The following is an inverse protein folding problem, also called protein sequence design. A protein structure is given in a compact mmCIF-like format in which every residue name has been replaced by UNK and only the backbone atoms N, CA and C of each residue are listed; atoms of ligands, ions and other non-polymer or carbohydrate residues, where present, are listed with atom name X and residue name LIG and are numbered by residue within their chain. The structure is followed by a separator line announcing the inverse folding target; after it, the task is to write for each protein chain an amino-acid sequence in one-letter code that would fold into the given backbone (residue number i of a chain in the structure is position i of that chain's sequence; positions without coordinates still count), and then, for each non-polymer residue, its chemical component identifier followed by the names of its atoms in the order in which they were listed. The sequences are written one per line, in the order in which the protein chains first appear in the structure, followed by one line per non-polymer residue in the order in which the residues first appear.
data_IF_331077994687
#
_entry.id   IF_331077994687
#
_cell.length_a   1.000
_cell.length_b   1.000
_cell.length_c   1.000
_cell.angle_alpha   90.00
_cell.angle_beta   90.00
_cell.angle_gamma   90.00
#
_symmetry.space_group_name_H-M   'P 1'
#
loop_
_entity.id
_entity.type
_entity.pdbx_description
1 polymer ?
#
# COMPACT_ATOMS: atom_id res chain seq x y z
N UNK A 1 30.69 40.71 -6.03
CA UNK A 1 30.83 39.30 -5.47
C UNK A 1 29.97 39.75 -4.12
N UNK A 2 29.11 38.85 -4.04
CA UNK A 2 27.88 38.94 -3.34
C UNK A 2 28.21 37.55 -2.01
N UNK A 3 28.53 37.73 -0.84
CA UNK A 3 28.52 36.57 0.39
C UNK A 3 27.30 36.82 0.95
N UNK A 4 27.52 35.32 0.52
CA UNK A 4 25.99 34.69 1.05
C UNK A 4 26.38 33.95 1.98
N UNK A 5 25.61 35.10 3.51
CA UNK A 5 25.86 34.08 4.42
C UNK A 5 24.14 33.62 4.53
N UNK A 6 24.30 32.66 5.00
CA UNK A 6 22.87 31.24 5.27
C UNK A 6 22.17 32.16 6.02
N UNK A 7 21.03 32.10 6.06
CA UNK A 7 20.06 33.40 6.61
C UNK A 7 19.06 32.49 8.04
N UNK A 8 19.46 31.22 8.55
CA UNK A 8 18.98 30.51 9.61
C UNK A 8 19.81 29.52 10.01
N UNK A 9 19.92 29.46 11.96
CA UNK A 9 20.60 28.38 12.34
C UNK A 9 19.93 26.64 11.83
N UNK A 10 18.75 26.97 11.42
CA UNK A 10 18.34 25.71 10.60
C UNK A 10 18.70 25.19 9.27
N UNK A 11 19.22 26.05 8.40
CA UNK A 11 19.29 25.93 6.87
C UNK A 11 21.19 25.48 7.40
N UNK A 12 21.82 25.26 8.52
CA UNK A 12 22.89 25.42 8.84
C UNK A 12 23.35 23.24 8.97
N UNK A 13 22.07 22.53 9.44
CA UNK A 13 22.29 21.67 9.69
C UNK A 13 21.75 20.26 8.66
N UNK A 14 21.45 20.51 7.83
CA UNK A 14 20.78 19.48 6.81
C UNK A 14 19.65 19.22 6.91
N UNK A 15 19.75 17.51 6.08
CA UNK A 15 18.21 16.99 6.53
C UNK A 15 17.93 15.91 7.16
N UNK A 16 17.05 15.90 7.85
CA UNK A 16 16.78 15.14 9.23
C UNK A 16 17.57 13.77 9.37
N UNK A 17 17.71 13.27 8.00
CA UNK A 17 18.87 12.16 8.20
C UNK A 17 20.34 12.56 8.48
N UNK A 18 20.39 13.90 7.78
CA UNK A 18 21.81 13.97 7.61
C UNK A 18 22.15 14.54 9.33
N UNK A 19 21.13 15.00 10.27
CA UNK A 19 21.44 15.01 11.43
C UNK A 19 21.14 14.06 12.34
N UNK A 20 20.66 12.93 12.29
CA UNK A 20 20.73 11.60 12.79
C UNK A 20 22.11 11.02 12.40
N UNK A 21 22.48 11.17 10.86
CA UNK A 21 23.83 10.36 10.93
C UNK A 21 25.16 11.19 11.99
N UNK A 22 24.95 12.35 12.04
CA UNK A 22 25.75 13.12 12.59
C UNK A 22 25.97 13.14 14.24
N UNK A 23 24.34 13.10 14.22
CA UNK A 23 23.84 12.26 16.12
C UNK A 23 24.56 10.89 16.42
N UNK A 24 24.53 10.34 15.23
CA UNK A 24 25.15 8.66 15.79
C UNK A 24 26.81 8.81 16.03
N UNK A 25 27.12 9.76 14.95
CA UNK A 25 28.96 9.96 14.59
C UNK A 25 29.05 10.46 16.07
N UNK A 26 28.59 11.20 16.69
CA UNK A 26 29.35 12.38 17.52
C UNK A 26 28.79 10.95 18.95
N UNK A 27 27.52 9.89 18.93
CA UNK A 27 27.52 9.51 20.57
C UNK A 27 28.52 8.02 19.86
N UNK A 28 28.83 7.53 18.89
CA UNK A 28 30.34 6.75 18.73
C UNK A 28 31.41 7.51 18.97
N UNK A 29 31.77 8.43 18.62
CA UNK A 29 32.78 9.16 18.80
C UNK A 29 33.08 9.21 20.73
N UNK A 30 32.04 10.25 20.80
CA UNK A 30 32.04 10.14 22.55
C UNK A 30 31.70 8.61 23.35
N UNK A 31 31.39 7.74 22.70
CA UNK A 31 31.13 6.87 23.48
C UNK A 31 32.46 5.97 23.47
N UNK A 32 33.44 5.97 22.40
CA UNK A 32 34.57 5.32 22.56
C UNK A 32 35.64 6.57 22.96
N UNK A 33 35.66 7.75 22.92
CA UNK A 33 36.90 8.48 24.17
C UNK A 33 36.24 8.51 25.48
N UNK A 34 35.33 8.26 25.74
CA UNK A 34 34.79 8.23 27.42
C UNK A 34 35.31 6.77 28.06
N UNK A 35 34.93 6.11 27.18
CA UNK A 35 35.38 4.60 27.37
C UNK A 35 37.59 4.28 27.43
N UNK A 36 37.62 4.87 26.48
CA UNK A 36 39.26 4.87 26.10
C UNK A 36 39.77 5.61 28.04
N UNK A 37 39.09 6.83 28.17
CA UNK A 37 39.75 7.39 29.18
C UNK A 37 39.76 6.56 30.49
N UNK A 38 38.08 6.06 30.38
CA UNK A 38 38.06 5.25 32.01
C UNK A 38 38.98 4.06 32.04
N UNK A 39 39.31 3.44 30.72
CA UNK A 39 39.96 2.07 30.51
C UNK A 39 41.27 2.78 31.14
N UNK A 40 42.32 3.75 30.60
CA UNK A 40 42.74 4.38 30.71
C UNK A 40 43.37 4.96 32.39
N UNK A 41 42.21 5.85 32.38
CA UNK A 41 42.64 5.79 34.31
C UNK A 41 42.28 4.52 35.21
N UNK A 42 41.59 3.32 35.03
CA UNK A 42 41.81 2.14 35.54
C UNK A 42 43.11 1.24 35.83
N UNK A 43 43.91 1.64 34.20
CA UNK A 43 45.13 1.28 34.36
C UNK A 43 46.21 2.00 34.37
N UNK A 44 46.03 3.11 35.18
CA UNK A 44 47.05 3.79 35.51
C UNK A 44 46.42 3.88 37.48
N UNK A 45 45.74 3.92 37.69
CA UNK A 45 45.55 3.32 39.01
C UNK A 45 45.86 2.38 39.48
N UNK A 46 45.99 1.05 38.65
CA UNK A 46 46.39 -0.33 38.71
C UNK A 46 48.16 -0.08 38.90
N UNK A 47 49.01 0.63 38.03
CA UNK A 47 49.64 0.84 38.38
C UNK A 47 50.15 1.45 39.61
N UNK A 48 49.56 2.60 39.94
CA UNK A 48 49.91 3.35 41.26
C UNK A 48 49.71 2.63 42.25
N UNK A 49 48.96 1.21 41.92
CA UNK A 49 48.71 0.52 43.19
C UNK A 49 49.85 -0.45 43.40
N UNK A 50 50.23 -0.69 42.04
CA UNK A 50 51.51 -1.76 42.72
C UNK A 50 52.83 -1.09 42.86
N UNK A 51 52.59 0.06 42.06
CA UNK A 51 54.26 1.09 42.86
C UNK A 51 53.75 1.09 44.50
N UNK A 52 52.58 1.16 44.46
CA UNK A 52 52.15 2.03 46.73
C UNK A 52 52.19 0.91 47.34
N UNK A 53 51.77 -0.72 47.01
CA UNK A 53 52.32 -1.67 47.74
C UNK A 53 53.98 -2.11 48.35
N UNK A 54 54.51 -1.52 47.24
CA UNK A 54 56.36 -1.28 48.19
C UNK A 54 56.19 0.00 48.87
N UNK A 55 55.33 0.53 49.43
CA UNK A 55 56.19 1.62 50.49
C UNK A 55 54.50 1.91 51.39
N UNK A 56 53.68 1.50 51.81
CA UNK A 56 52.40 2.19 52.76
C UNK A 56 51.90 1.01 53.72
N UNK A 57 51.41 1.48 54.82
CA UNK A 57 50.95 0.64 55.84
C UNK A 57 49.12 1.05 55.48
N UNK A 58 48.56 -0.45 55.23
CA UNK A 58 47.34 -0.83 55.32
C UNK A 58 46.09 0.12 55.32
N UNK A 59 46.13 1.15 55.05
CA UNK A 59 44.79 2.19 54.99
C UNK A 59 44.41 2.45 54.04
N UNK A 60 45.81 2.75 53.28
CA UNK A 60 45.37 3.40 51.92
C UNK A 60 45.06 2.64 50.67
N UNK A 61 44.89 0.90 51.09
CA UNK A 61 44.70 -0.16 50.00
C UNK A 61 43.52 -0.06 49.88
N UNK A 62 42.59 0.20 51.14
CA UNK A 62 41.23 0.35 51.56
C UNK A 62 40.68 1.13 50.46
N UNK A 63 41.20 2.30 50.30
CA UNK A 63 40.60 3.17 49.58
C UNK A 63 40.69 3.32 48.19
N UNK A 64 41.58 2.53 47.93
CA UNK A 64 42.30 1.97 46.81
C UNK A 64 41.27 1.20 45.70
N UNK A 65 40.99 0.46 47.05
CA UNK A 65 40.07 -0.96 46.49
C UNK A 65 38.68 -0.77 46.19
N UNK A 66 38.10 -0.12 46.99
CA UNK A 66 36.59 0.67 47.02
C UNK A 66 36.48 1.77 45.23
N UNK A 67 37.52 2.26 45.21
CA UNK A 67 37.85 3.23 43.83
C UNK A 67 37.77 2.22 42.87
N UNK A 68 38.35 1.21 43.06
CA UNK A 68 38.48 0.05 41.75
C UNK A 68 37.33 -0.51 41.80
N UNK A 69 36.20 -0.83 42.70
CA UNK A 69 34.85 -1.34 42.82
C UNK A 69 34.10 -0.26 42.01
N UNK A 70 33.93 0.28 42.82
CA UNK A 70 33.52 1.97 41.63
C UNK A 70 33.51 2.30 40.34
N UNK A 71 35.09 2.14 39.73
CA UNK A 71 35.44 2.26 38.28
C UNK A 71 34.21 0.96 37.37
N UNK A 72 35.03 -0.12 38.34
CA UNK A 72 34.25 -1.26 37.45
C UNK A 72 32.75 -1.14 37.55
N UNK A 73 32.08 -0.86 38.33
CA UNK A 73 30.63 -0.32 38.54
C UNK A 73 30.23 0.24 37.24
N UNK A 74 30.95 1.97 37.57
CA UNK A 74 30.63 2.90 36.67
C UNK A 74 30.94 2.21 34.74
N UNK A 75 32.04 1.24 34.96
CA UNK A 75 32.12 0.55 33.51
C UNK A 75 31.29 -0.82 32.90
N UNK A 76 30.74 -0.96 33.88
CA UNK A 76 29.89 -2.22 34.20
C UNK A 76 28.53 -1.64 33.30
N UNK A 77 27.94 -0.38 33.98
CA UNK A 77 26.97 0.67 33.97
C UNK A 77 26.59 0.97 32.60
N UNK A 78 27.99 1.68 32.18
CA UNK A 78 27.75 2.21 30.87
C UNK A 78 28.09 1.16 29.90
N UNK A 79 28.46 -0.22 30.36
CA UNK A 79 28.40 -1.25 28.65
C UNK A 79 26.80 -1.21 28.88
N UNK A 80 26.22 -1.71 29.98
CA UNK A 80 24.98 -1.80 30.10
C UNK A 80 23.85 -0.72 29.54
N UNK A 81 24.05 0.95 29.70
CA UNK A 81 23.77 1.89 28.93
C UNK A 81 23.85 1.66 27.24
N UNK A 82 25.05 1.53 26.55
CA UNK A 82 25.55 1.52 25.30
C UNK A 82 24.48 0.17 24.74
N UNK A 83 24.39 -0.83 25.30
CA UNK A 83 23.67 -1.89 24.66
C UNK A 83 21.92 -1.49 24.53
N UNK A 84 21.76 -0.30 26.08
CA UNK A 84 20.09 0.21 25.42
C UNK A 84 20.09 1.11 25.06
N UNK A 85 20.66 2.14 24.63
CA UNK A 85 21.28 2.61 23.33
C UNK A 85 20.75 2.50 22.21
N UNK A 86 21.77 1.08 21.79
CA UNK A 86 21.72 0.61 20.33
C UNK A 86 20.66 -0.14 20.16
N UNK A 87 19.96 -1.21 21.11
CA UNK A 87 18.38 -1.36 21.11
C UNK A 87 17.57 -0.83 21.45
N UNK A 88 17.79 0.85 21.81
CA UNK A 88 16.25 1.68 21.24
C UNK A 88 16.63 2.33 19.87
N UNK A 89 17.76 2.04 19.07
CA UNK A 89 18.07 2.45 18.22
C UNK A 89 17.40 1.37 16.96
N UNK A 90 17.71 0.52 17.47
CA UNK A 90 17.48 -0.47 16.22
C UNK A 90 15.34 -0.65 16.70
N UNK A 91 14.87 -0.91 17.47
CA UNK A 91 13.42 -0.46 17.68
C UNK A 91 13.20 1.12 17.10
N UNK A 92 13.81 2.02 17.41
CA UNK A 92 13.39 3.04 16.58
C UNK A 92 13.29 3.22 14.79
N UNK A 93 14.20 2.50 14.54
CA UNK A 93 14.72 2.25 12.70
C UNK A 93 13.39 1.10 12.81
N UNK A 94 13.13 0.06 13.45
CA UNK A 94 12.07 -0.97 13.14
C UNK A 94 10.59 -0.13 13.19
N UNK A 95 10.32 0.84 13.79
CA UNK A 95 9.07 1.60 14.12
C UNK A 95 9.02 2.22 13.08
N UNK A 96 10.25 3.37 12.47
CA UNK A 96 10.08 4.22 11.62
C UNK A 96 9.33 3.15 10.19
N UNK A 97 10.37 2.55 9.82
CA UNK A 97 10.06 1.87 8.66
C UNK A 97 8.34 1.04 8.86
N UNK A 98 7.96 0.77 9.98
CA UNK A 98 6.61 0.30 9.68
C UNK A 98 5.84 1.47 9.33
N UNK A 99 6.00 2.41 10.14
CA UNK A 99 5.33 3.98 9.78
C UNK A 99 5.08 4.02 8.29
N UNK A 100 6.27 4.39 7.74
CA UNK A 100 6.58 4.17 6.43
C UNK A 100 5.60 3.23 5.51
N UNK A 101 5.54 2.15 5.64
CA UNK A 101 5.02 0.86 5.05
C UNK A 101 3.28 1.15 5.64
N UNK A 102 2.51 1.70 6.74
CA UNK A 102 1.61 1.68 7.22
C UNK A 102 0.87 3.25 6.48
N UNK A 103 1.89 4.14 5.91
CA UNK A 103 1.54 5.08 5.06
C UNK A 103 1.42 5.01 3.47
N UNK A 104 1.75 4.31 2.70
CA UNK A 104 2.27 3.92 1.89
C UNK A 104 0.25 2.82 1.61
N UNK A 105 0.24 1.72 2.64
CA UNK A 105 -0.88 1.11 2.46
C UNK A 105 -2.20 1.90 2.32
N UNK A 106 -1.70 3.44 3.69
CA UNK A 106 -2.79 4.41 3.56
C UNK A 106 -3.73 5.02 2.77
N UNK A 107 -2.04 5.44 1.54
CA UNK A 107 -2.62 6.37 0.25
C UNK A 107 -3.05 5.10 -0.81
N UNK A 108 -2.75 3.60 -0.74
CA UNK A 108 -3.29 2.48 -1.80
C UNK A 108 -4.87 2.24 -1.20
N UNK A 109 -5.31 3.03 0.45
CA UNK A 109 -6.52 2.39 0.32
C UNK A 109 -7.17 3.76 0.27
N UNK A 110 -7.06 4.51 0.39
CA UNK A 110 -7.53 5.91 0.16
C UNK A 110 -7.49 5.79 -1.20
N UNK A 111 -7.00 5.96 -2.22
CA UNK A 111 -7.07 5.88 -3.87
C UNK A 111 -8.39 4.89 -3.92
N UNK A 112 -7.97 4.02 -3.54
CA UNK A 112 -8.94 2.76 -3.97
C UNK A 112 -10.71 2.59 -3.36
N UNK A 113 -10.77 3.40 -2.19
CA UNK A 113 -12.37 4.06 -1.53
C UNK A 113 -12.24 5.39 -2.62
N UNK A 114 -11.68 6.30 -3.05
CA UNK A 114 -12.17 7.34 -3.94
C UNK A 114 -12.35 6.61 -5.10
N UNK A 115 -11.84 5.43 -6.04
CA UNK A 115 -12.70 4.50 -7.06
C UNK A 115 -13.75 4.32 -6.85
N UNK A 116 -13.92 3.62 -5.75
CA UNK A 116 -14.96 2.92 -5.35
C UNK A 116 -16.77 3.63 -4.87
N UNK A 117 -16.09 4.68 -4.21
CA UNK A 117 -17.16 6.23 -4.22
C UNK A 117 -17.71 6.23 -5.65
N UNK A 118 -16.33 6.53 -7.05
CA UNK A 118 -17.06 7.03 -7.86
C UNK A 118 -17.73 6.07 -8.80
N UNK A 119 -17.11 4.85 -8.82
CA UNK A 119 -18.05 3.78 -9.33
C UNK A 119 -19.52 3.47 -8.63
N UNK A 120 -19.98 3.86 -7.32
CA UNK A 120 -21.16 4.02 -6.68
C UNK A 120 -21.70 4.98 -7.38
N UNK A 121 -21.26 6.34 -7.80
CA UNK A 121 -21.91 7.33 -8.04
C UNK A 121 -22.77 7.36 -9.70
N UNK A 122 -21.59 6.43 -10.24
CA UNK A 122 -21.70 5.75 -11.93
C UNK A 122 -23.07 4.80 -11.71
N UNK A 123 -22.83 3.60 -10.62
CA UNK A 123 -24.08 2.73 -11.12
C UNK A 123 -24.95 3.83 -9.96
N UNK A 124 -24.68 4.42 -9.38
CA UNK A 124 -26.48 5.21 -8.67
C UNK A 124 -27.15 6.03 -9.78
N UNK A 125 -26.35 6.54 -10.79
CA UNK A 125 -26.91 7.46 -11.94
C UNK A 125 -27.50 6.48 -12.74
N UNK A 126 -27.40 5.54 -13.19
CA UNK A 126 -27.62 4.39 -13.66
C UNK A 126 -28.97 3.82 -13.46
N UNK A 127 -28.95 3.58 -12.53
CA UNK A 127 -30.46 3.33 -11.70
C UNK A 127 -31.19 4.37 -11.63
N UNK A 128 -30.74 5.75 -11.57
CA UNK A 128 -32.05 6.58 -11.70
C UNK A 128 -32.49 6.89 -12.97
N UNK A 129 -31.89 6.75 -14.21
CA UNK A 129 -32.05 6.59 -15.77
C UNK A 129 -33.04 5.03 -15.61
N UNK A 130 -32.60 4.02 -14.99
CA UNK A 130 -33.39 2.81 -15.34
C UNK A 130 -34.85 3.06 -14.69
N UNK A 131 -34.86 3.96 -13.43
CA UNK A 131 -35.83 4.85 -12.95
C UNK A 131 -37.34 5.40 -13.87
N UNK A 132 -36.23 6.11 -14.45
CA UNK A 132 -36.61 6.66 -15.48
C UNK A 132 -37.88 6.24 -16.67
N UNK A 133 -36.78 5.51 -17.21
CA UNK A 133 -37.51 4.45 -18.01
C UNK A 133 -38.38 3.58 -17.95
N UNK A 134 -38.18 3.20 -16.62
CA UNK A 134 -39.66 2.15 -16.14
C UNK A 134 -41.05 3.29 -15.64
N UNK A 135 -40.42 4.53 -14.98
CA UNK A 135 -41.38 5.32 -14.82
C UNK A 135 -42.10 5.55 -16.36
N UNK A 136 -41.50 5.94 -17.45
CA UNK A 136 -41.78 6.05 -18.93
C UNK A 136 -42.64 4.99 -19.17
N UNK A 137 -42.64 3.62 -19.16
CA UNK A 137 -42.93 2.45 -19.30
C UNK A 137 -43.80 2.49 -18.66
N UNK A 138 -44.83 2.27 -17.21
CA UNK A 138 -45.23 1.82 -16.58
C UNK A 138 -46.56 2.49 -15.84
N UNK A 139 -45.81 4.18 -16.22
CA UNK A 139 -46.83 5.48 -15.54
C UNK A 139 -46.75 5.56 -14.18
N UNK A 140 -45.47 4.68 -13.28
CA UNK A 140 -45.45 4.43 -11.82
C UNK A 140 -44.03 4.68 -11.28
N UNK A 141 -43.76 5.50 -10.65
CA UNK A 141 -42.75 5.80 -9.93
C UNK A 141 -42.20 4.28 -9.54
N UNK A 142 -40.77 4.37 -9.48
CA UNK A 142 -40.12 2.79 -9.30
C UNK A 142 -39.28 3.18 -8.03
N UNK A 143 -39.59 2.75 -6.74
CA UNK A 143 -38.89 2.15 -5.23
C UNK A 143 -37.80 1.58 -5.78
N UNK A 144 -36.82 1.86 -5.63
CA UNK A 144 -35.31 1.59 -5.49
C UNK A 144 -35.12 -0.36 -5.31
N UNK A 145 -36.23 -0.59 -4.42
CA UNK A 145 -36.43 -1.94 -3.92
C UNK A 145 -36.88 -2.71 -4.98
N UNK A 146 -37.80 -2.10 -5.50
CA UNK A 146 -38.96 -2.58 -6.48
C UNK A 146 -37.73 -2.64 -8.25
N UNK A 147 -36.90 -1.60 -8.13
CA UNK A 147 -36.08 -1.45 -9.39
C UNK A 147 -34.54 -2.77 -9.19
N UNK A 148 -34.60 -3.45 -8.14
CA UNK A 148 -33.42 -4.03 -7.70
C UNK A 148 -34.23 -5.52 -7.58
N UNK A 149 -35.23 -5.62 -7.36
CA UNK A 149 -36.35 -6.93 -7.66
C UNK A 149 -36.37 -6.82 -8.92
N UNK A 150 -36.82 -5.95 -9.53
CA UNK A 150 -36.88 -6.13 -11.28
C UNK A 150 -35.50 -6.73 -12.19
N UNK A 151 -34.67 -5.95 -11.53
CA UNK A 151 -33.10 -6.28 -11.69
C UNK A 151 -32.38 -7.64 -11.63
N UNK A 152 -33.04 -8.17 -10.44
CA UNK A 152 -32.83 -9.68 -10.01
C UNK A 152 -33.36 -10.96 -10.74
N UNK A 153 -34.88 -10.60 -10.67
CA UNK A 153 -35.55 -11.45 -11.06
C UNK A 153 -34.66 -11.11 -13.25
N UNK A 154 -34.79 -10.26 -13.77
CA UNK A 154 -34.23 -9.83 -15.24
C UNK A 154 -33.34 -10.78 -15.50
N UNK A 155 -32.07 -10.49 -14.70
CA UNK A 155 -30.63 -11.57 -14.17
C UNK A 155 -31.26 -13.08 -14.05
N UNK A 156 -31.95 -13.30 -12.99
CA UNK A 156 -32.66 -14.91 -12.70
C UNK A 156 -32.83 -15.26 -14.37
N UNK A 157 -33.93 -14.44 -14.48
CA UNK A 157 -34.45 -14.80 -16.18
C UNK A 157 -33.63 -15.00 -17.37
N UNK A 158 -33.01 -14.52 -17.56
CA UNK A 158 -31.59 -14.06 -18.57
C UNK A 158 -30.25 -15.31 -17.93
N UNK A 159 -30.13 -15.61 -16.81
CA UNK A 159 -29.10 -16.73 -16.56
C UNK A 159 -29.50 -17.71 -16.64
N UNK A 160 -30.73 -18.13 -15.87
CA UNK A 160 -31.12 -19.40 -15.78
C UNK A 160 -32.18 -19.81 -16.41
N UNK A 161 -33.26 -19.16 -17.02
CA UNK A 161 -34.24 -19.78 -18.00
C UNK A 161 -34.30 -19.64 -18.93
N UNK A 162 -33.65 -18.71 -20.12
CA UNK A 162 -33.73 -18.43 -21.49
C UNK A 162 -32.33 -19.25 -22.07
N UNK A 163 -31.72 -20.28 -21.54
CA UNK A 163 -30.61 -20.39 -21.15
C UNK A 163 -29.24 -19.40 -22.26
N UNK A 164 -29.58 -17.81 -21.50
CA UNK A 164 -29.20 -16.67 -21.81
C UNK A 164 -27.65 -16.30 -21.11
N UNK A 165 -27.01 -17.22 -20.67
CA UNK A 165 -25.78 -17.35 -19.95
C UNK A 165 -24.70 -17.43 -21.66
N UNK A 166 -25.57 -17.87 -22.97
CA UNK A 166 -24.92 -17.82 -23.88
C UNK A 166 -25.22 -16.68 -24.55
N UNK A 167 -26.55 -15.89 -24.70
CA UNK A 167 -26.69 -14.55 -25.29
C UNK A 167 -25.90 -13.57 -24.38
N UNK A 168 -25.99 -12.98 -22.85
CA UNK A 168 -25.19 -12.79 -22.01
C UNK A 168 -24.12 -12.41 -22.24
N UNK A 169 -23.23 -14.03 -22.10
CA UNK A 169 -21.86 -13.77 -22.30
C UNK A 169 -21.23 -13.56 -23.82
N UNK A 170 -21.90 -13.64 -24.91
CA UNK A 170 -21.74 -12.94 -26.14
C UNK A 170 -21.89 -11.59 -26.14
N UNK A 171 -22.78 -10.71 -25.39
CA UNK A 171 -22.75 -9.20 -25.40
C UNK A 171 -21.72 -9.04 -24.38
N UNK A 172 -21.37 -9.41 -23.56
CA UNK A 172 -20.29 -8.75 -22.83
C UNK A 172 -19.38 -8.48 -23.25
N UNK A 173 -18.93 -9.47 -24.06
CA UNK A 173 -17.82 -9.81 -24.93
C UNK A 173 -18.14 -8.98 -26.00
N UNK A 174 -18.63 -8.71 -26.92
CA UNK A 174 -19.01 -7.88 -27.50
C UNK A 174 -19.01 -6.30 -27.24
N UNK A 175 -19.63 -5.76 -26.02
CA UNK A 175 -19.63 -4.75 -25.66
C UNK A 175 -18.09 -4.55 -24.64
N UNK A 176 -17.11 -5.23 -24.91
CA UNK A 176 -15.75 -4.93 -24.55
C UNK A 176 -15.16 -3.89 -25.63
N UNK A 177 -13.75 -3.42 -25.21
CA UNK A 177 -13.10 -2.97 -26.27
C UNK A 177 -13.24 -2.73 -27.58
N UNK A 178 -13.19 -3.76 -28.37
CA UNK A 178 -13.31 -4.27 -29.40
C UNK A 178 -14.43 -3.91 -30.16
N UNK A 179 -14.44 -2.97 -31.24
CA UNK A 179 -15.49 -2.51 -31.74
C UNK A 179 -16.11 -3.91 -32.89
N UNK A 180 -15.15 -4.48 -33.20
CA UNK A 180 -15.50 -5.57 -34.85
C UNK A 180 -14.69 -6.93 -33.85
N UNK A 181 -15.82 -7.94 -33.86
CA UNK A 181 -15.54 -8.82 -33.38
C UNK A 181 -15.51 -9.98 -35.25
N UNK A 182 -14.39 -11.16 -35.04
CA UNK A 182 -14.65 -12.40 -35.93
C UNK A 182 -15.36 -13.75 -35.10
N UNK A 183 -16.46 -14.37 -35.58
CA UNK A 183 -17.12 -15.53 -35.41
C UNK A 183 -15.97 -16.62 -34.21
N UNK A 184 -15.24 -16.83 -35.63
CA UNK A 184 -14.09 -17.27 -34.65
C UNK A 184 -13.07 -17.22 -33.87
N UNK A 185 -13.12 -15.58 -33.34
CA UNK A 185 -12.62 -15.31 -32.22
C UNK A 185 -13.61 -15.35 -30.65
N UNK A 186 -15.06 -15.21 -31.15
CA UNK A 186 -15.96 -15.22 -29.85
C UNK A 186 -16.58 -16.56 -29.78
N UNK A 187 -16.18 -17.50 -30.62
CA UNK A 187 -15.92 -19.22 -30.15
C UNK A 187 -15.48 -19.08 -29.13
N UNK A 188 -13.85 -18.54 -29.08
CA UNK A 188 -12.68 -18.97 -28.11
C UNK A 188 -12.78 -18.14 -26.75
N UNK A 189 -13.23 -16.92 -26.93
CA UNK A 189 -13.32 -15.99 -26.32
C UNK A 189 -14.50 -16.58 -25.15
N UNK A 190 -15.83 -16.67 -25.74
CA UNK A 190 -16.59 -17.05 -25.22
C UNK A 190 -16.98 -18.70 -24.45
N UNK A 191 -16.02 -19.93 -25.10
CA UNK A 191 -16.27 -21.00 -25.13
C UNK A 191 -17.60 -21.75 -25.10
N UNK A 192 -18.45 -21.42 -25.93
CA UNK A 192 -19.56 -21.60 -26.49
C UNK A 192 -18.97 -22.55 -27.70
N UNK A 193 -19.85 -23.53 -28.42
CA UNK A 193 -19.76 -24.13 -29.34
C UNK A 193 -20.34 -23.60 -30.62
N UNK A 194 -19.46 -23.85 -31.53
CA UNK A 194 -19.68 -22.76 -32.90
C UNK A 194 -21.49 -22.78 -33.47
N UNK A 195 -22.72 -24.26 -33.51
CA UNK A 195 -23.41 -24.30 -33.54
C UNK A 195 -24.30 -23.13 -32.87
N UNK A 196 -23.66 -23.49 -31.75
CA UNK A 196 -24.90 -22.92 -30.45
C UNK A 196 -24.45 -21.38 -30.87
N UNK A 197 -23.31 -20.78 -30.86
CA UNK A 197 -22.94 -19.12 -31.12
C UNK A 197 -23.37 -19.02 -32.09
N UNK A 198 -23.64 -19.46 -33.13
CA UNK A 198 -24.27 -19.13 -34.57
C UNK A 198 -26.19 -18.73 -34.30
N UNK A 199 -26.75 -19.70 -33.56
CA UNK A 199 -28.03 -19.91 -33.03
C UNK A 199 -28.03 -18.47 -32.13
N UNK A 200 -27.16 -17.94 -31.58
CA UNK A 200 -27.63 -16.48 -30.50
C UNK A 200 -27.13 -15.71 -31.65
N UNK A 201 -26.34 -15.99 -32.26
CA UNK A 201 -26.00 -14.54 -33.00
C UNK A 201 -27.36 -14.42 -34.15
N UNK A 202 -27.96 -15.43 -34.80
CA UNK A 202 -29.33 -15.18 -35.48
C UNK A 202 -30.14 -14.73 -34.40
N UNK A 203 -30.65 -14.65 -33.15
CA UNK A 203 -31.38 -14.11 -32.29
C UNK A 203 -30.94 -12.64 -31.94
N UNK A 204 -29.71 -12.74 -31.92
CA UNK A 204 -29.07 -11.13 -31.12
C UNK A 204 -29.54 -10.18 -32.40
N UNK A 205 -29.47 -10.99 -33.70
CA UNK A 205 -29.58 -9.76 -34.97
C UNK A 205 -31.21 -9.54 -35.35
N UNK A 206 -32.39 -11.02 -35.20
CA UNK A 206 -33.54 -10.45 -34.71
C UNK A 206 -33.77 -9.50 -34.56
N UNK A 207 -32.98 -9.59 -33.05
CA UNK A 207 -33.59 -9.00 -31.52
C UNK A 207 -33.03 -7.19 -31.86
N UNK A 208 -31.97 -7.06 -33.19
CA UNK A 208 -31.51 -5.55 -33.31
C UNK A 208 -30.54 -5.45 -32.51
N UNK A 209 -29.96 -6.03 -31.96
CA UNK A 209 -28.89 -6.02 -31.27
C UNK A 209 -27.46 -6.08 -31.44
N UNK A 210 -27.08 -6.95 -32.75
CA UNK A 210 -25.95 -6.92 -33.38
C UNK A 210 -26.04 -6.65 -34.77
N UNK A 211 -25.33 -6.43 -35.58
CA UNK A 211 -24.99 -6.54 -37.12
C UNK A 211 -23.99 -7.79 -37.35
N UNK A 212 -24.37 -8.62 -38.01
CA UNK A 212 -23.51 -10.10 -38.14
C UNK A 212 -23.24 -9.57 -39.86
N UNK A 213 -22.51 -9.99 -40.40
CA UNK A 213 -22.10 -10.39 -42.13
C UNK A 213 -21.54 -11.73 -42.00
N UNK A 214 -22.35 -12.01 -42.82
CA UNK A 214 -22.13 -14.20 -42.69
C UNK A 214 -21.08 -13.46 -44.31
N UNK A 215 -20.55 -13.00 -44.47
CA UNK A 215 -19.55 -13.48 -45.89
C UNK A 215 -18.15 -12.90 -45.01
N UNK A 216 -18.18 -12.02 -44.40
CA UNK A 216 -16.39 -12.02 -43.18
C UNK A 216 -16.67 -12.39 -41.96
N UNK A 217 -17.63 -12.83 -41.64
CA UNK A 217 -17.71 -13.62 -40.22
C UNK A 217 -17.98 -13.02 -38.89
N UNK A 218 -18.04 -11.54 -39.64
CA UNK A 218 -17.88 -10.06 -38.72
C UNK A 218 -18.88 -9.86 -37.75
N UNK A 219 -18.46 -9.34 -36.45
CA UNK A 219 -20.15 -8.78 -35.78
C UNK A 219 -20.06 -7.63 -35.14
N UNK A 220 -20.90 -6.88 -35.24
CA UNK A 220 -20.64 -5.71 -34.52
C UNK A 220 -21.97 -5.25 -33.52
N UNK A 221 -22.01 -4.46 -32.89
CA UNK A 221 -22.83 -3.94 -31.92
C UNK A 221 -23.78 -2.58 -33.04
N UNK A 222 -25.31 -2.81 -32.82
CA UNK A 222 -25.36 -2.37 -33.66
C UNK A 222 -25.80 -0.24 -32.85
N UNK A 223 -26.16 -0.58 -31.38
CA UNK A 223 -25.99 0.44 -30.33
C UNK A 223 -25.08 0.36 -29.17
N UNK A 224 -23.87 0.80 -28.94
CA UNK A 224 -23.08 0.80 -27.72
C UNK A 224 -23.78 1.33 -26.95
N UNK A 225 -23.96 1.07 -25.48
CA UNK A 225 -24.00 1.61 -24.84
C UNK A 225 -22.59 2.33 -24.52
N UNK A 226 -22.84 3.79 -24.86
CA UNK A 226 -21.69 4.46 -24.60
C UNK A 226 -21.01 4.83 -23.62
N UNK A 227 -20.16 4.31 -23.35
CA UNK A 227 -18.77 4.64 -22.19
C UNK A 227 -19.29 6.46 -22.34
N UNK A 228 -20.25 6.60 -20.99
CA UNK A 228 -20.03 7.83 -20.70
C UNK A 228 -18.65 8.32 -20.09
N UNK A 229 -18.26 9.08 -21.27
CA UNK A 229 -17.37 10.20 -20.78
C UNK A 229 -17.98 11.59 -19.32
#
# INVERSE_FOLDING_TARGET
MSFFTPSSPEEAMGTPEQRESQISNIISYLGVSTIGELIWVQRTLERNFQDKQLESDGKDTNIYEQKKQEVEQLLTDHQSMISKIANLQDQKTSVQTQVEGLKTNLSMLSSEKEAVETERDSLSQELQRIGTLYEELTGKQANQEELRGILSIYITLMEDVFSGRAHFKVLSIVHGEKEVWKRQELVKSTGISEIKLRSVLGDLVRAKMIFYNEEDATIRLIKRLSTLD
#
